data_IF_638592421115
#
_entry.id   IF_638592421115
#
_cell.length_a   1.000
_cell.length_b   1.000
_cell.length_c   1.000
_cell.angle_alpha   90.00
_cell.angle_beta   90.00
_cell.angle_gamma   90.00
#
_symmetry.space_group_name_H-M   'P 1'
#
loop_
_entity.id
_entity.type
_entity.pdbx_description
1 polymer ?
#
# COMPACT_ATOMS: atom_id res chain seq x y z
N UNK A 1 12.04 -21.18 7.09
CA UNK A 1 10.76 -21.08 7.79
C UNK A 1 9.91 -20.04 7.50
N UNK A 2 8.99 -19.87 6.30
CA UNK A 2 8.67 -19.17 6.04
C UNK A 2 7.38 -18.12 7.55
N UNK A 3 7.65 -17.24 7.93
CA UNK A 3 6.55 -16.35 9.08
C UNK A 3 6.08 -15.48 8.22
N UNK A 4 5.02 -15.78 7.59
CA UNK A 4 3.84 -14.93 6.48
C UNK A 4 3.06 -14.34 7.98
N UNK A 5 2.79 -13.82 7.66
CA UNK A 5 2.05 -11.92 8.47
C UNK A 5 0.93 -11.37 7.59
N UNK A 6 0.42 -10.66 8.84
CA UNK A 6 -0.62 -9.71 8.17
C UNK A 6 -0.80 -8.76 8.84
N UNK A 7 -0.51 -7.81 8.28
CA UNK A 7 -0.98 -6.11 8.88
C UNK A 7 -2.09 -5.86 8.22
N UNK A 8 -2.53 -4.91 8.95
CA UNK A 8 -3.78 -4.23 8.94
C UNK A 8 -3.83 -2.39 9.25
N UNK A 9 -3.81 -1.85 8.08
CA UNK A 9 -3.97 -0.08 8.37
C UNK A 9 -4.89 0.37 8.04
N UNK A 10 -5.37 0.99 9.06
CA UNK A 10 -6.42 2.08 8.50
C UNK A 10 -6.18 3.21 7.67
N UNK A 11 -7.15 3.03 6.73
CA UNK A 11 -6.90 4.32 5.62
C UNK A 11 -8.44 4.89 5.98
N UNK A 12 -8.93 5.44 7.06
CA UNK A 12 -10.28 5.79 7.48
C UNK A 12 -9.69 7.54 6.89
N UNK A 13 -10.75 7.97 6.17
CA UNK A 13 -10.47 9.33 5.92
C UNK A 13 -9.74 9.01 4.50
N UNK A 14 -8.82 8.44 3.77
CA UNK A 14 -8.67 8.47 2.62
C UNK A 14 -9.22 8.47 1.51
N UNK A 15 -9.31 8.98 0.70
CA UNK A 15 -10.53 8.37 -0.93
C UNK A 15 -10.10 7.27 -1.63
N UNK A 16 -11.10 6.64 -1.61
CA UNK A 16 -10.62 4.96 -1.82
C UNK A 16 -10.52 4.69 -3.48
N UNK A 17 -10.73 6.17 -4.17
CA UNK A 17 -10.11 5.54 -5.79
C UNK A 17 -9.27 6.34 -5.80
N UNK A 18 -8.24 7.39 -4.80
CA UNK A 18 -7.30 7.95 -5.23
C UNK A 18 -6.09 7.03 -4.20
N UNK A 19 -6.80 5.97 -3.33
CA UNK A 19 -5.85 5.24 -3.10
C UNK A 19 -5.49 4.03 -3.66
N UNK A 20 -6.23 3.28 -4.00
CA UNK A 20 -6.64 1.98 -5.02
C UNK A 20 -6.27 2.24 -6.16
N UNK A 21 -6.29 3.82 -7.26
CA UNK A 21 -6.33 3.84 -8.71
C UNK A 21 -7.21 3.32 -9.27
N UNK A 22 -7.63 3.54 -10.37
CA UNK A 22 -8.40 3.20 -11.23
C UNK A 22 -8.15 1.37 -11.27
N UNK A 23 -8.87 0.51 -11.22
CA UNK A 23 -8.73 -0.89 -11.62
C UNK A 23 -7.48 -1.41 -10.56
N UNK A 24 -7.57 -0.13 -9.47
CA UNK A 24 -6.67 -1.09 -8.53
C UNK A 24 -5.53 -1.19 -8.75
N UNK A 25 -5.27 0.03 -9.64
CA UNK A 25 -3.98 -0.08 -9.98
C UNK A 25 -2.80 0.49 -9.24
N UNK A 26 -3.02 1.37 -8.11
CA UNK A 26 -1.74 1.48 -7.00
C UNK A 26 -1.59 0.31 -6.11
N UNK A 27 -2.49 -0.83 -6.24
CA UNK A 27 -2.43 -1.47 -5.22
C UNK A 27 -2.00 -2.70 -5.84
N UNK A 28 -2.17 -3.23 -6.94
CA UNK A 28 -1.55 -3.95 -7.71
C UNK A 28 0.07 -3.84 -8.11
N UNK A 29 0.26 -2.27 -8.42
CA UNK A 29 1.45 -1.99 -8.54
C UNK A 29 2.52 -2.23 -6.74
N UNK A 30 1.95 -1.93 -5.62
CA UNK A 30 2.33 -2.28 -4.53
C UNK A 30 2.57 -3.73 -4.42
N UNK A 31 1.75 -4.74 -4.70
CA UNK A 31 1.79 -6.12 -4.61
C UNK A 31 2.76 -6.59 -5.69
N UNK A 32 3.19 -5.93 -6.22
CA UNK A 32 3.91 -6.55 -7.97
C UNK A 32 5.80 -5.82 -7.28
N UNK A 33 6.07 -4.45 -6.49
CA UNK A 33 7.10 -4.10 -6.63
C UNK A 33 7.72 -4.31 -5.12
N UNK A 34 6.55 -4.81 -4.23
CA UNK A 34 7.09 -5.58 -2.78
C UNK A 34 6.86 -7.23 -2.83
N UNK A 35 6.02 -7.48 -3.19
CA UNK A 35 5.02 -9.39 -3.14
C UNK A 35 4.84 -9.79 -2.24
N UNK A 36 4.02 -8.67 -1.66
CA UNK A 36 2.85 -8.87 -0.28
C UNK A 36 1.49 -8.51 -1.36
N UNK A 37 0.30 -9.50 -0.81
CA UNK A 37 -0.78 -9.49 -1.44
C UNK A 37 -1.53 -8.33 -0.77
N UNK A 38 -2.25 -7.05 -1.07
CA UNK A 38 -2.45 -6.03 -0.73
C UNK A 38 -3.73 -5.99 -1.22
N UNK A 39 -5.18 -5.55 -0.36
CA UNK A 39 -6.33 -5.60 -0.31
C UNK A 39 -7.03 -4.02 0.13
N UNK A 40 -8.09 -3.56 0.09
CA UNK A 40 -9.00 -2.56 0.55
C UNK A 40 -9.70 -2.93 1.01
N UNK A 41 -10.10 -3.21 2.33
CA UNK A 41 -11.82 -3.39 2.54
C UNK A 41 -12.30 -2.77 3.75
N UNK A 42 -13.31 -2.17 3.01
CA UNK A 42 -14.14 -0.80 3.85
C UNK A 42 -12.99 0.24 3.90
N UNK A 43 -12.56 0.78 4.84
CA UNK A 43 -11.50 1.62 5.42
C UNK A 43 -10.53 0.97 5.94
N UNK A 44 -9.80 -0.86 5.76
CA UNK A 44 -8.94 -1.08 6.09
C UNK A 44 -8.19 -1.75 4.85
N UNK A 45 -6.44 -1.12 4.94
CA UNK A 45 -5.98 -1.73 3.76
C UNK A 45 -5.13 -3.10 4.68
N UNK A 46 -5.05 -4.16 3.74
CA UNK A 46 -4.82 -5.48 4.66
C UNK A 46 -3.34 -5.79 3.77
N UNK A 47 -2.50 -6.11 4.50
CA UNK A 47 -0.85 -6.29 3.64
C UNK A 47 -0.86 -8.37 4.08
N UNK A 48 -0.49 -8.77 3.13
CA UNK A 48 -0.20 -10.25 3.69
C UNK A 48 1.34 -10.65 2.92
N UNK A 49 2.10 -11.42 3.23
CA UNK A 49 3.06 -12.00 3.50
C UNK A 49 4.48 -12.37 4.25
N UNK A 50 5.56 -12.67 3.79
CA UNK A 50 6.67 -12.67 4.46
C UNK A 50 7.01 -11.35 5.39
N UNK A 51 7.23 -11.20 6.54
CA UNK A 51 7.59 -10.14 7.61
C UNK A 51 8.34 -9.00 7.11
N UNK A 52 9.52 -9.12 6.27
CA UNK A 52 10.05 -8.29 5.99
C UNK A 52 9.47 -7.24 4.68
N UNK A 53 8.85 -8.40 3.93
CA UNK A 53 7.83 -7.42 2.68
C UNK A 53 6.92 -7.01 3.37
N UNK A 54 5.69 -7.42 4.36
CA UNK A 54 4.89 -6.50 4.93
C UNK A 54 5.50 -5.68 5.57
N UNK A 55 6.57 -5.42 6.36
CA UNK A 55 7.08 -3.97 7.00
C UNK A 55 7.27 -3.36 5.98
N UNK A 56 8.11 -3.48 4.98
CA UNK A 56 8.40 -2.45 3.59
C UNK A 56 6.95 -2.01 2.71
N UNK A 57 5.80 -2.94 2.73
CA UNK A 57 4.57 -2.91 2.23
C UNK A 57 3.76 -2.13 3.38
N UNK A 58 3.80 -1.96 4.17
CA UNK A 58 3.03 -1.19 5.32
C UNK A 58 3.85 0.28 5.29
N UNK A 59 5.17 0.55 5.39
CA UNK A 59 5.24 1.96 5.33
C UNK A 59 5.32 2.64 3.91
N UNK A 60 5.00 1.77 2.48
CA UNK A 60 4.50 2.49 1.48
C UNK A 60 3.05 2.68 1.67
N UNK A 61 2.01 1.66 1.63
CA UNK A 61 0.82 1.93 2.08
C UNK A 61 0.01 2.76 3.07
N UNK A 62 0.83 3.23 4.08
CA UNK A 62 0.96 4.36 5.26
C UNK A 62 1.08 5.36 4.27
N UNK A 63 2.48 6.12 3.42
CA UNK A 63 2.24 7.24 2.68
C UNK A 63 1.38 7.16 1.60
N UNK A 64 0.78 6.10 0.76
CA UNK A 64 -0.29 6.25 0.20
C UNK A 64 -1.35 6.75 0.96
N UNK A 65 -1.95 6.73 1.85
CA UNK A 65 -2.85 6.48 2.99
C UNK A 65 -3.27 7.98 3.18
N UNK A 66 -1.63 8.66 3.36
CA UNK A 66 -1.76 9.95 3.88
C UNK A 66 -2.01 10.93 2.61
N UNK A 67 -1.28 10.26 1.32
CA UNK A 67 -1.52 11.05 -0.28
C UNK A 67 -3.26 11.30 0.07
N UNK A 68 -3.56 9.86 -0.17
CA UNK A 68 -5.07 10.14 -0.23
C UNK A 68 -5.70 10.42 0.30
N UNK A 69 -5.69 10.78 1.68
CA UNK A 69 -6.23 11.38 2.41
C UNK A 69 -6.23 12.91 2.74
N UNK A 70 -5.23 13.54 1.94
CA UNK A 70 -5.04 15.12 1.63
C UNK A 70 -6.00 15.25 0.33
N UNK A 71 -6.42 14.55 -0.34
CA UNK A 71 -7.01 14.63 -1.63
C UNK A 71 -6.23 14.84 -2.86
N UNK A 72 -4.97 14.35 -2.64
CA UNK A 72 -4.06 14.47 -3.80
C UNK A 72 -3.89 12.61 -4.33
N UNK A 73 -3.70 12.83 -6.06
CA UNK A 73 -3.70 12.09 -7.16
C UNK A 73 -2.28 11.24 -6.78
N UNK A 74 -2.60 9.93 -6.61
CA UNK A 74 -1.40 8.89 -6.27
C UNK A 74 -1.78 7.81 -7.92
N UNK A 75 -0.62 7.37 -8.41
CA UNK A 75 -0.26 6.79 -9.66
C UNK A 75 0.46 5.73 -9.15
N UNK A 76 0.88 4.30 -10.09
CA UNK A 76 1.72 3.75 -9.77
C UNK A 76 2.77 3.86 -10.13
N UNK A 77 3.05 4.71 -10.60
CA UNK A 77 4.85 5.83 -10.57
C UNK A 77 4.92 5.71 -9.21
N UNK A 78 4.22 6.85 -8.83
CA UNK A 78 4.64 7.62 -7.03
C UNK A 78 4.83 5.90 -6.39
N UNK A 79 3.95 5.14 -6.37
CA UNK A 79 3.77 3.61 -5.54
C UNK A 79 5.71 3.22 -5.64
N UNK A 80 6.30 3.01 -6.89
CA UNK A 80 7.54 2.68 -7.24
C UNK A 80 8.47 3.62 -6.54
N UNK A 81 8.27 5.33 -6.46
CA UNK A 81 8.86 5.62 -5.83
C UNK A 81 8.97 5.82 -4.26
N UNK A 82 7.86 6.03 -4.34
CA UNK A 82 7.85 5.28 -2.41
C UNK A 82 8.55 4.27 -1.68
N UNK A 83 8.44 3.22 -2.97
CA UNK A 83 9.30 2.20 -2.78
C UNK A 83 10.52 2.50 -2.37
N UNK A 84 11.04 2.80 -3.76
CA UNK A 84 13.00 3.10 -3.80
C UNK A 84 13.10 4.55 -2.99
N UNK A 85 12.42 5.45 -2.22
CA UNK A 85 12.70 6.22 -0.76
C UNK A 85 13.20 5.80 0.23
N UNK A 86 11.91 5.24 0.20
CA UNK A 86 11.77 3.85 1.70
C UNK A 86 12.61 2.90 2.03
N UNK A 87 13.81 2.71 1.19
CA UNK A 87 14.79 1.84 0.68
C UNK A 87 15.86 2.00 1.25
N UNK A 88 16.29 3.58 1.93
CA UNK A 88 17.16 4.14 2.52
C UNK A 88 17.37 3.39 4.08
#
# INVERSE_FOLDING_TARGET
MSNAITHRLSAEGADPVLLTGVNDSNLTELERVTGVRASLRGDQVMLAGELEAVERAARVASAMIDIARVGEALTPEDVRRLVSEGAA
#
